data_IF_704346552603
#
_entry.id   IF_704346552603
#
_cell.length_a   1.000
_cell.length_b   1.000
_cell.length_c   1.000
_cell.angle_alpha   90.00
_cell.angle_beta   90.00
_cell.angle_gamma   90.00
#
_symmetry.space_group_name_H-M   'P 1'
#
loop_
_entity.id
_entity.type
_entity.pdbx_description
1 polymer ?
#
# COMPACT_ATOMS: atom_id res chain seq x y z
N UNK A 1 -20.64 13.67 9.58
CA UNK A 1 -20.66 12.35 8.04
C UNK A 1 -22.31 12.30 7.95
N UNK A 2 -23.26 12.60 8.55
CA UNK A 2 -24.23 11.87 8.11
C UNK A 2 -24.82 11.88 6.65
N UNK A 3 -24.19 12.55 6.01
CA UNK A 3 -24.89 12.44 4.53
C UNK A 3 -24.04 11.02 3.55
N UNK A 4 -23.01 10.44 3.78
CA UNK A 4 -22.33 9.30 3.70
C UNK A 4 -23.12 8.15 4.28
N UNK A 5 -23.28 8.07 4.77
CA UNK A 5 -24.43 6.93 5.75
C UNK A 5 -25.97 7.10 5.14
N UNK A 6 -26.43 8.11 5.00
CA UNK A 6 -27.48 7.92 4.54
C UNK A 6 -27.56 7.74 2.46
N UNK A 7 -26.22 7.92 1.70
CA UNK A 7 -25.91 7.61 0.62
C UNK A 7 -25.57 5.62 0.74
N UNK A 8 -25.07 5.43 1.51
CA UNK A 8 -24.57 4.06 1.83
C UNK A 8 -25.67 3.21 1.77
N UNK A 9 -27.02 3.73 2.53
CA UNK A 9 -28.34 3.00 2.89
C UNK A 9 -29.35 3.17 1.53
N UNK A 10 -29.18 4.06 1.08
CA UNK A 10 -29.92 4.22 -0.38
C UNK A 10 -29.31 3.10 -1.69
N UNK A 11 -27.99 3.15 -1.36
CA UNK A 11 -27.21 2.47 -2.07
C UNK A 11 -27.51 0.94 -2.29
N UNK A 12 -27.37 0.19 -0.90
CA UNK A 12 -27.26 -0.80 -0.43
C UNK A 12 -29.02 -1.29 -0.70
N UNK A 13 -29.88 -0.14 -0.64
CA UNK A 13 -31.29 -0.87 -1.12
C UNK A 13 -31.53 -0.77 -2.44
N UNK A 14 -30.87 -0.35 -3.58
CA UNK A 14 -30.77 -0.13 -5.04
C UNK A 14 -30.28 -0.89 -5.20
N UNK A 15 -29.03 -1.36 -4.47
CA UNK A 15 -27.96 -2.04 -5.43
C UNK A 15 -27.31 -3.44 -4.76
N UNK A 16 -27.97 -4.20 -3.46
CA UNK A 16 -28.01 -5.06 -3.12
C UNK A 16 -27.96 -6.31 -3.52
N UNK A 17 -28.84 -6.45 -4.80
CA UNK A 17 -29.33 -7.21 -5.42
C UNK A 17 -28.15 -7.84 -6.28
N UNK A 18 -27.49 -7.24 -7.19
CA UNK A 18 -26.53 -6.86 -7.89
C UNK A 18 -24.88 -7.04 -7.45
N UNK A 19 -24.84 -5.91 -6.48
CA UNK A 19 -23.71 -6.19 -6.09
C UNK A 19 -22.76 -7.48 -5.41
N UNK A 20 -23.43 -8.79 -4.91
CA UNK A 20 -22.86 -10.12 -4.65
C UNK A 20 -22.67 -10.79 -6.37
N UNK A 21 -23.40 -10.22 -6.92
CA UNK A 21 -22.87 -11.30 -8.21
C UNK A 21 -22.09 -10.67 -9.06
N UNK A 22 -21.74 -9.33 -8.93
CA UNK A 22 -20.15 -8.32 -9.05
C UNK A 22 -18.82 -9.12 -8.20
N UNK A 23 -19.04 -9.08 -6.87
CA UNK A 23 -18.48 -9.83 -6.39
C UNK A 23 -18.04 -11.39 -6.58
N UNK A 24 -18.87 -11.91 -7.11
CA UNK A 24 -18.32 -13.75 -7.36
C UNK A 24 -17.31 -13.70 -8.49
N UNK A 25 -17.46 -12.54 -9.65
CA UNK A 25 -16.72 -12.94 -10.90
C UNK A 25 -15.31 -11.69 -10.00
N UNK A 26 -15.30 -10.54 -9.36
CA UNK A 26 -13.78 -9.90 -8.61
C UNK A 26 -13.28 -11.13 -7.34
N UNK A 27 -12.95 -11.75 -7.44
CA UNK A 27 -12.69 -12.93 -6.42
C UNK A 27 -11.91 -12.66 -5.77
N UNK A 28 -10.78 -11.74 -5.62
CA UNK A 28 -10.13 -11.07 -4.38
C UNK A 28 -10.18 -9.47 -3.91
N UNK A 29 -11.79 -9.25 -4.25
CA UNK A 29 -11.66 -7.69 -3.86
C UNK A 29 -12.28 -7.51 -2.51
N UNK A 30 -12.24 -8.68 -1.84
CA UNK A 30 -12.48 -8.60 -0.09
C UNK A 30 -11.27 -8.62 0.62
N UNK A 31 -10.04 -9.47 -0.36
CA UNK A 31 -9.08 -9.27 0.77
C UNK A 31 -8.18 -7.94 0.26
N UNK A 32 -8.45 -7.15 -0.85
CA UNK A 32 -7.54 -6.36 -1.07
C UNK A 32 -8.34 -4.90 0.01
N UNK A 33 -9.76 -4.91 0.01
CA UNK A 33 -10.36 -3.84 1.16
C UNK A 33 -10.26 -4.05 2.33
N UNK A 34 -9.38 -5.83 3.07
CA UNK A 34 -9.43 -5.76 3.95
C UNK A 34 -7.80 -5.31 4.81
N UNK A 35 -7.04 -5.70 3.34
CA UNK A 35 -5.25 -5.40 3.22
C UNK A 35 -5.39 -3.46 3.23
N UNK A 36 -6.41 -2.55 2.72
CA UNK A 36 -6.44 -1.68 2.73
C UNK A 36 -6.68 -0.51 3.92
N UNK A 37 -6.79 -1.64 4.88
CA UNK A 37 -7.84 -1.09 5.97
C UNK A 37 -8.93 -0.14 6.34
N UNK A 38 -9.67 -0.58 5.27
CA UNK A 38 -10.85 0.61 4.76
C UNK A 38 -12.48 -0.75 5.39
N UNK A 39 -12.88 0.27 6.80
CA UNK A 39 -13.94 -0.62 7.71
C UNK A 39 -15.27 -0.48 6.73
N UNK A 40 -15.44 -1.19 5.93
CA UNK A 40 -16.56 -0.59 4.92
C UNK A 40 -16.94 -2.50 4.17
N UNK A 41 -18.26 -2.40 4.56
CA UNK A 41 -18.32 -3.83 4.28
C UNK A 41 -17.97 -3.88 2.51
N UNK A 42 -17.75 -4.60 1.73
CA UNK A 42 -17.28 -5.38 0.78
C UNK A 42 -18.27 -4.99 -0.35
N UNK A 43 -19.57 -5.68 0.17
CA UNK A 43 -21.18 -5.53 -0.44
C UNK A 43 -21.52 -3.89 -0.72
N UNK A 44 -21.28 -3.51 0.77
CA UNK A 44 -21.53 -1.95 0.46
C UNK A 44 -20.52 -0.96 -0.51
N UNK A 45 -19.39 -1.21 -0.39
CA UNK A 45 -18.48 -0.43 -1.06
C UNK A 45 -18.70 -0.61 -3.14
N UNK A 46 -18.96 -2.26 -2.74
CA UNK A 46 -19.69 -2.87 -4.23
C UNK A 46 -21.13 -1.93 -4.60
N UNK A 47 -21.92 -1.75 -3.99
CA UNK A 47 -23.10 -0.87 -4.11
C UNK A 47 -22.77 0.55 -4.29
N UNK A 48 -21.85 1.25 -3.51
CA UNK A 48 -21.65 2.68 -3.45
C UNK A 48 -20.84 2.97 -5.18
N UNK A 49 -20.14 2.03 -5.43
CA UNK A 49 -19.40 1.97 -6.88
C UNK A 49 -20.51 2.03 -7.64
N UNK A 50 -21.37 1.05 -7.89
CA UNK A 50 -22.80 1.38 -9.27
C UNK A 50 -23.66 2.59 -8.89
N UNK A 51 -23.92 2.93 -7.56
CA UNK A 51 -24.57 4.36 -7.37
C UNK A 51 -23.89 5.09 -7.65
N UNK A 52 -22.68 5.04 -7.80
CA UNK A 52 -21.61 6.62 -8.26
C UNK A 52 -21.94 6.49 -9.80
N UNK A 53 -21.58 5.03 -10.53
CA UNK A 53 -21.73 5.23 -12.11
C UNK A 53 -23.20 5.19 -12.74
N UNK A 54 -24.18 4.93 -11.76
CA UNK A 54 -25.35 5.45 -11.93
C UNK A 54 -25.42 6.90 -12.18
N UNK A 55 -25.26 7.64 -11.45
CA UNK A 55 -24.90 9.19 -11.01
C UNK A 55 -24.51 9.87 -12.57
N UNK A 56 -23.42 9.19 -12.75
CA UNK A 56 -22.44 9.61 -13.58
C UNK A 56 -22.79 9.23 -15.17
N UNK A 57 -24.07 8.50 -15.50
CA UNK A 57 -24.84 8.09 -16.77
C UNK A 57 -24.90 9.50 -17.69
N UNK A 58 -26.02 10.03 -16.65
CA UNK A 58 -26.73 11.51 -17.81
C UNK A 58 -25.31 12.12 -17.87
N UNK A 59 -24.51 12.02 -17.58
CA UNK A 59 -23.36 13.19 -17.50
C UNK A 59 -22.64 12.97 -19.27
N UNK A 60 -22.34 11.19 -19.25
CA UNK A 60 -21.97 10.36 -20.68
C UNK A 60 -23.17 10.73 -21.69
N UNK A 61 -24.50 10.89 -21.19
CA UNK A 61 -25.87 10.97 -22.16
C UNK A 61 -25.33 12.27 -22.90
N UNK A 62 -25.58 12.95 -21.86
CA UNK A 62 -25.22 14.51 -22.59
C UNK A 62 -24.12 14.89 -23.19
N UNK A 63 -22.71 14.37 -23.39
CA UNK A 63 -21.77 14.01 -23.86
C UNK A 63 -22.28 13.55 -25.12
N UNK A 64 -22.50 12.36 -25.41
CA UNK A 64 -22.86 11.88 -26.56
C UNK A 64 -23.70 13.14 -27.41
N UNK A 65 -25.15 13.36 -26.81
CA UNK A 65 -26.27 14.31 -27.55
C UNK A 65 -25.18 15.73 -28.38
N UNK A 66 -24.31 16.38 -26.88
CA UNK A 66 -23.09 17.29 -27.70
C UNK A 66 -22.52 17.06 -28.50
N UNK A 67 -21.59 16.18 -28.59
CA UNK A 67 -20.75 15.18 -29.67
C UNK A 67 -21.56 15.35 -31.15
N UNK A 68 -22.60 14.71 -30.99
CA UNK A 68 -23.72 14.90 -32.35
C UNK A 68 -24.33 16.37 -32.81
N UNK A 69 -24.39 16.62 -32.27
CA UNK A 69 -24.80 18.11 -32.38
C UNK A 69 -23.39 19.41 -32.67
N UNK A 70 -22.44 19.08 -31.88
CA UNK A 70 -21.65 20.46 -31.95
C UNK A 70 -20.30 19.94 -32.78
N UNK A 71 -20.16 18.67 -32.84
CA UNK A 71 -18.85 18.09 -33.40
C UNK A 71 -17.75 18.11 -32.89
N UNK A 72 -17.28 18.85 -31.19
CA UNK A 72 -16.23 18.43 -30.69
C UNK A 72 -15.72 17.81 -30.04
N UNK A 73 -14.49 17.53 -30.40
CA UNK A 73 -14.02 16.08 -30.47
C UNK A 73 -13.67 15.97 -28.57
N UNK A 74 -12.96 16.75 -27.77
CA UNK A 74 -12.40 17.01 -26.40
C UNK A 74 -13.41 15.73 -25.86
N UNK A 75 -14.82 15.85 -25.97
CA UNK A 75 -15.94 15.68 -25.25
C UNK A 75 -15.70 13.52 -24.91
N UNK A 76 -14.90 13.22 -26.32
CA UNK A 76 -14.80 11.99 -26.48
C UNK A 76 -14.49 10.65 -25.03
N UNK A 77 -13.69 11.73 -24.44
CA UNK A 77 -13.09 11.69 -23.41
C UNK A 77 -13.99 11.73 -21.57
N UNK A 78 -14.99 12.05 -22.09
CA UNK A 78 -16.27 12.52 -20.93
C UNK A 78 -17.26 11.19 -21.26
N UNK A 79 -17.45 10.45 -22.38
CA UNK A 79 -18.17 9.28 -22.96
C UNK A 79 -17.85 8.49 -22.01
N UNK A 80 -16.98 7.78 -21.03
CA UNK A 80 -16.32 6.57 -20.86
C UNK A 80 -16.62 6.82 -19.31
N UNK A 81 -17.10 7.67 -18.75
CA UNK A 81 -16.98 8.53 -17.34
C UNK A 81 -17.23 7.57 -16.29
N UNK A 82 -18.38 6.43 -16.59
CA UNK A 82 -19.20 5.50 -15.52
C UNK A 82 -17.81 4.23 -15.38
N UNK A 83 -16.98 4.10 -16.66
CA UNK A 83 -16.08 3.39 -16.39
C UNK A 83 -15.05 3.55 -15.81
N UNK A 84 -14.92 4.70 -16.13
CA UNK A 84 -13.66 5.51 -15.01
C UNK A 84 -13.75 5.47 -14.31
N UNK A 85 -15.08 5.87 -13.41
CA UNK A 85 -15.37 5.67 -11.97
C UNK A 85 -15.25 4.39 -11.46
N UNK A 86 -15.62 3.12 -11.67
CA UNK A 86 -15.62 2.13 -11.84
C UNK A 86 -14.31 1.85 -11.47
N UNK A 87 -13.38 1.92 -12.48
CA UNK A 87 -11.49 1.26 -12.49
C UNK A 87 -11.12 2.00 -11.44
N UNK A 88 -11.41 3.18 -11.06
CA UNK A 88 -11.16 4.26 -10.00
C UNK A 88 -11.43 3.38 -8.41
N UNK A 89 -13.21 3.05 -8.18
CA UNK A 89 -13.09 2.18 -6.95
C UNK A 89 -12.14 0.88 -6.81
N UNK A 90 -12.11 0.50 -7.80
CA UNK A 90 -10.72 -0.77 -7.79
C UNK A 90 -9.81 0.07 -7.33
N UNK A 91 -9.38 0.46 -8.30
CA UNK A 91 -7.97 1.24 -7.81
C UNK A 91 -7.35 1.49 -6.44
N UNK A 92 -8.64 2.29 -6.50
CA UNK A 92 -7.66 3.24 -5.01
C UNK A 92 -7.68 2.47 -3.47
N UNK A 93 -8.47 1.28 -3.63
CA UNK A 93 -8.03 0.49 -2.23
C UNK A 93 -6.89 -0.34 -2.34
N UNK A 94 -6.37 -1.19 -3.42
CA UNK A 94 -5.10 -1.11 -4.29
C UNK A 94 -4.02 -0.53 -3.55
N UNK A 95 -3.95 0.70 -4.34
CA UNK A 95 -3.04 1.36 -4.32
C UNK A 95 -3.07 1.87 -2.60
N UNK A 96 -4.08 2.13 -2.06
CA UNK A 96 -3.72 2.74 0.07
C UNK A 96 -3.17 1.67 0.32
N UNK A 97 -3.66 0.19 -0.07
CA UNK A 97 -2.80 -1.10 0.33
C UNK A 97 -1.35 -1.28 0.09
N UNK A 98 -1.01 -0.37 -1.15
CA UNK A 98 0.30 -0.62 -1.39
C UNK A 98 0.59 0.97 -0.43
N UNK A 99 0.43 1.52 -0.28
CA UNK A 99 0.97 2.89 -0.03
C UNK A 99 1.07 2.16 1.62
N UNK A 100 0.05 1.31 2.14
CA UNK A 100 -0.10 1.07 3.65
C UNK A 100 1.26 0.13 4.32
N UNK A 101 1.56 -0.41 2.53
CA UNK A 101 2.43 -1.41 2.97
C UNK A 101 3.94 -1.37 2.76
N UNK A 102 4.03 0.09 1.91
CA UNK A 102 5.34 0.45 1.03
C UNK A 102 5.90 1.29 2.50
N UNK A 103 5.40 2.11 3.10
CA UNK A 103 5.26 3.18 4.11
C UNK A 103 5.55 1.86 5.17
N UNK A 104 5.30 1.20 5.83
CA UNK A 104 5.30 0.51 7.16
C UNK A 104 6.98 -0.56 6.70
N UNK A 105 6.95 -0.44 5.31
CA UNK A 105 8.18 -1.36 5.04
C UNK A 105 9.22 -0.75 5.35
N UNK A 106 9.20 0.44 4.74
CA UNK A 106 10.56 1.14 5.64
C UNK A 106 10.85 1.47 7.28
N UNK A 107 10.20 1.43 8.26
CA UNK A 107 9.93 1.14 9.05
C UNK A 107 9.83 0.04 9.85
N UNK A 108 9.88 -1.18 9.21
CA UNK A 108 9.74 -2.28 9.95
C UNK A 108 11.38 -3.16 10.29
N UNK A 109 12.26 -2.80 9.76
CA UNK A 109 14.02 -3.06 10.25
C UNK A 109 13.79 -2.29 11.45
N UNK A 110 13.76 -0.96 12.25
CA UNK A 110 13.59 -0.65 13.10
C UNK A 110 12.60 -0.91 13.97
N UNK A 111 11.55 -1.05 13.65
CA UNK A 111 10.71 -1.91 14.56
C UNK A 111 11.06 -2.66 15.21
N UNK A 112 11.00 -4.07 14.60
CA UNK A 112 11.48 -5.56 14.47
C UNK A 112 12.58 -5.39 15.41
N UNK A 113 14.14 -4.52 15.26
CA UNK A 113 15.11 -4.41 15.80
C UNK A 113 14.71 -4.32 17.23
N UNK A 114 13.65 -2.96 17.70
CA UNK A 114 13.19 -2.44 18.78
C UNK A 114 12.45 -3.50 19.45
N UNK A 115 11.73 -4.21 18.89
CA UNK A 115 10.71 -5.97 19.63
C UNK A 115 11.56 -6.35 19.99
N UNK A 116 12.80 -6.98 19.07
CA UNK A 116 13.80 -8.20 19.52
C UNK A 116 14.85 -7.72 20.61
N UNK A 117 15.47 -6.91 20.84
CA UNK A 117 16.31 -6.20 21.55
C UNK A 117 15.26 -6.09 23.20
N UNK A 118 13.79 -5.74 22.76
CA UNK A 118 12.78 -5.58 24.51
C UNK A 118 12.79 -6.96 24.75
N UNK A 119 12.57 -7.77 23.70
CA UNK A 119 12.11 -9.43 24.10
C UNK A 119 13.36 -10.14 24.62
N UNK A 120 14.91 -9.97 24.23
CA UNK A 120 15.76 -9.73 24.76
C UNK A 120 16.03 -9.56 26.28
N UNK A 121 15.45 -8.63 26.49
CA UNK A 121 15.43 -7.89 27.82
C UNK A 121 14.36 -8.12 28.68
N UNK A 122 13.58 -9.39 28.32
CA UNK A 122 12.17 -10.18 29.02
C UNK A 122 10.98 -9.38 28.72
N UNK A 123 10.78 -8.36 27.98
CA UNK A 123 9.94 -7.46 27.80
C UNK A 123 8.87 -8.31 26.52
N UNK A 124 7.28 -8.16 27.12
CA UNK A 124 6.78 -9.38 26.44
C UNK A 124 6.43 -8.48 24.95
N UNK A 125 6.36 -8.59 23.69
CA UNK A 125 6.55 -7.91 22.16
C UNK A 125 5.04 -7.30 22.17
N UNK A 126 3.81 -7.56 22.78
CA UNK A 126 3.12 -6.88 22.81
C UNK A 126 3.08 -5.44 24.25
N UNK A 127 4.12 -5.22 24.75
CA UNK A 127 4.13 -4.14 25.35
C UNK A 127 5.30 -2.88 25.08
N UNK A 128 6.37 -4.24 23.53
CA UNK A 128 6.81 -3.45 22.94
C UNK A 128 6.09 -2.38 22.05
N UNK A 129 5.11 -3.31 21.45
CA UNK A 129 4.03 -1.95 20.86
C UNK A 129 3.26 -1.66 21.05
N UNK A 130 2.87 -1.43 22.87
CA UNK A 130 2.03 -0.07 23.63
C UNK A 130 3.48 0.92 23.34
N UNK A 131 4.66 0.53 23.63
CA UNK A 131 5.56 1.53 23.64
C UNK A 131 6.28 2.61 22.24
N UNK A 132 5.98 1.68 21.37
CA UNK A 132 5.93 1.88 19.64
C UNK A 132 4.51 2.65 19.69
N UNK A 133 3.62 2.50 19.69
CA UNK A 133 1.88 3.10 19.56
C UNK A 133 2.64 4.86 19.82
N UNK A 134 3.10 5.36 21.33
CA UNK A 134 3.69 6.33 21.18
C UNK A 134 5.07 7.18 20.50
N UNK A 135 5.67 6.22 20.13
CA UNK A 135 6.83 6.97 19.41
C UNK A 135 6.19 7.87 17.84
N UNK A 136 7.10 8.80 17.92
CA UNK A 136 6.15 9.92 16.76
C UNK A 136 7.62 9.76 15.35
N UNK A 137 8.55 8.96 15.56
CA UNK A 137 9.53 8.91 14.65
C UNK A 137 8.73 7.76 13.38
N UNK A 138 8.04 6.76 14.15
CA UNK A 138 7.58 5.86 12.74
C UNK A 138 5.95 5.65 12.86
N UNK A 139 5.78 6.54 12.26
CA UNK A 139 3.90 6.81 12.26
C UNK A 139 3.10 5.65 11.31
N UNK A 140 4.18 4.73 10.47
CA UNK A 140 3.35 4.12 10.38
C UNK A 140 3.30 2.57 11.10
N UNK A 141 3.84 2.92 11.45
CA UNK A 141 4.24 1.33 12.90
C UNK A 141 3.43 1.80 14.11
N UNK A 142 3.39 2.89 14.32
CA UNK A 142 2.74 3.69 15.83
C UNK A 142 1.22 3.60 15.13
N UNK A 143 0.50 3.40 13.96
CA UNK A 143 -0.79 3.38 13.06
C UNK A 143 -1.43 1.72 13.27
N UNK A 144 -0.33 0.54 12.88
CA UNK A 144 -0.81 -0.58 13.57
C UNK A 144 -0.35 -1.05 14.86
N UNK A 145 0.47 -0.81 15.39
CA UNK A 145 0.51 -0.76 17.25
C UNK A 145 -0.62 -0.11 17.78
N UNK A 146 -1.13 0.92 17.82
CA UNK A 146 -2.42 1.13 17.59
C UNK A 146 -3.78 0.28 17.55
N UNK A 147 -3.74 -0.34 16.33
CA UNK A 147 -5.02 -0.78 15.86
C UNK A 147 -4.83 -2.34 16.48
N UNK A 148 -3.82 -2.94 17.14
CA UNK A 148 -3.14 -3.78 17.97
C UNK A 148 -3.85 -3.70 19.09
N UNK A 149 -3.76 -2.42 19.82
CA UNK A 149 -3.61 -2.23 21.11
C UNK A 149 -5.31 -2.14 21.29
N UNK A 150 -5.81 -1.11 20.33
CA UNK A 150 -7.54 -0.97 20.38
C UNK A 150 -7.94 -2.38 20.30
N UNK A 151 -7.29 -3.79 19.47
CA UNK A 151 -8.14 -4.54 20.05
C UNK A 151 -8.10 -5.57 21.11
N UNK A 152 -6.99 -4.92 21.49
CA UNK A 152 -6.82 -5.82 23.17
C UNK A 152 -7.30 -4.96 24.11
N UNK A 153 -7.46 -4.00 24.33
CA UNK A 153 -7.97 -2.98 25.42
C UNK A 153 -9.41 -2.22 25.46
N UNK A 154 -9.86 -2.30 23.93
CA UNK A 154 -11.20 -2.10 23.55
C UNK A 154 -12.16 -2.80 23.44
N UNK A 155 -11.61 -4.06 22.69
CA UNK A 155 -12.19 -5.10 21.97
C UNK A 155 -12.50 -6.10 23.34
N UNK A 156 -11.07 -6.56 24.03
CA UNK A 156 -10.84 -7.50 25.28
C UNK A 156 -10.20 -8.62 24.18
N UNK A 157 -9.86 -8.75 23.18
CA UNK A 157 -9.23 -9.95 22.51
C UNK A 157 -7.54 -10.20 23.21
N UNK A 158 -7.26 -11.44 23.40
CA UNK A 158 -6.28 -11.90 23.88
C UNK A 158 -5.18 -11.08 22.59
N UNK A 159 -4.00 -10.92 23.21
CA UNK A 159 -2.50 -9.86 23.22
C UNK A 159 -2.14 -10.95 21.77
N UNK A 160 -2.00 -12.58 21.80
CA UNK A 160 -1.82 -13.14 20.72
C UNK A 160 -2.51 -13.37 19.98
N UNK A 161 -3.54 -13.56 19.74
CA UNK A 161 -4.66 -13.57 18.55
C UNK A 161 -4.87 -12.00 18.47
N UNK A 162 -4.58 -10.81 18.51
CA UNK A 162 -4.61 -9.81 18.04
C UNK A 162 -3.36 -9.34 16.89
N UNK A 163 -2.43 -9.96 17.95
CA UNK A 163 -0.99 -10.04 17.03
C UNK A 163 -1.26 -10.85 15.56
N UNK A 164 -1.49 -12.35 15.73
CA UNK A 164 -2.23 -13.11 14.69
C UNK A 164 -3.16 -12.38 13.85
N UNK A 165 -4.16 -11.77 13.93
CA UNK A 165 -5.32 -11.29 13.49
C UNK A 165 -4.61 -10.05 12.82
N UNK A 166 -3.73 -9.11 13.33
CA UNK A 166 -2.94 -7.93 12.24
C UNK A 166 -1.60 -8.86 11.15
N UNK A 167 -1.41 -9.71 11.71
CA UNK A 167 -0.20 -10.39 11.18
C UNK A 167 -1.25 -11.09 9.45
N UNK A 168 -2.23 -11.49 9.75
CA UNK A 168 -3.29 -11.93 8.29
C UNK A 168 -3.62 -11.16 7.71
N UNK A 169 -4.51 -9.88 8.23
CA UNK A 169 -4.83 -8.79 7.66
C UNK A 169 -3.84 -7.93 7.20
N UNK A 170 -2.72 -7.91 7.28
CA UNK A 170 -2.03 -6.18 6.68
C UNK A 170 -1.16 -6.92 5.24
N UNK A 171 -1.01 -6.10 4.47
CA UNK A 171 -0.69 -6.08 3.36
C UNK A 171 0.71 -6.76 3.05
N UNK A 172 2.20 -6.05 3.93
CA UNK A 172 3.18 -6.24 3.89
C UNK A 172 3.47 -7.75 4.43
N UNK A 173 4.28 -9.08 3.77
CA UNK A 173 4.50 -10.16 3.50
C UNK A 173 5.23 -9.93 4.77
N UNK A 174 6.42 -8.92 4.78
CA UNK A 174 7.73 -9.21 5.57
C UNK A 174 6.77 -8.86 7.17
N UNK A 175 5.85 -7.95 7.60
CA UNK A 175 5.41 -7.88 8.64
C UNK A 175 4.16 -9.23 9.24
N UNK A 176 3.75 -9.76 8.09
CA UNK A 176 2.65 -11.01 8.36
C UNK A 176 3.54 -12.24 8.63
N UNK A 177 4.91 -12.08 8.05
CA UNK A 177 5.95 -13.16 8.44
C UNK A 177 6.56 -13.06 9.43
N UNK A 178 6.73 -11.69 10.37
CA UNK A 178 7.13 -11.03 11.34
C UNK A 178 6.32 -11.77 12.69
N UNK A 179 4.96 -11.66 12.72
CA UNK A 179 4.08 -10.96 13.69
C UNK A 179 3.81 -12.35 13.76
N UNK A 180 2.95 -13.33 12.55
CA UNK A 180 2.35 -14.69 12.56
C UNK A 180 3.57 -15.47 12.99
N UNK A 181 5.24 -15.48 12.36
CA UNK A 181 6.38 -16.29 13.03
C UNK A 181 6.26 -16.07 14.27
N UNK A 182 6.01 -15.24 15.13
CA UNK A 182 6.15 -14.75 16.57
C UNK A 182 4.55 -15.56 16.82
N UNK A 183 3.94 -15.54 16.84
CA UNK A 183 2.70 -16.12 17.20
C UNK A 183 2.94 -17.60 17.14
N UNK A 184 3.25 -18.00 15.61
CA UNK A 184 3.55 -19.54 16.09
C UNK A 184 4.83 -19.97 16.89
N UNK A 185 5.76 -19.34 16.94
CA UNK A 185 6.57 -19.87 18.05
C UNK A 185 6.29 -20.00 19.20
N UNK A 186 5.25 -18.52 19.63
CA UNK A 186 4.91 -18.77 20.92
C UNK A 186 3.84 -20.44 21.13
N UNK A 187 3.16 -20.28 20.57
CA UNK A 187 1.35 -21.19 19.82
C UNK A 187 2.45 -22.67 20.04
N UNK A 188 4.14 -22.60 19.70
CA UNK A 188 4.97 -24.40 20.11
C UNK A 188 5.24 -24.08 20.62
N UNK A 189 5.59 -23.09 21.65
CA UNK A 189 6.66 -23.00 22.68
C UNK A 189 7.93 -22.96 22.38
N UNK A 190 8.66 -22.68 21.62
CA UNK A 190 9.97 -22.32 20.51
C UNK A 190 10.57 -21.42 21.72
N UNK A 191 11.84 -20.90 21.29
CA UNK A 191 12.47 -19.86 21.47
C UNK A 191 11.94 -18.09 20.39
N UNK A 192 11.16 -17.80 21.30
CA UNK A 192 10.53 -16.22 21.00
C UNK A 192 11.99 -15.31 20.78
N UNK A 193 12.75 -14.99 21.80
CA UNK A 193 14.06 -14.23 21.63
C UNK A 193 15.16 -14.67 20.25
N UNK A 194 14.98 -15.71 19.83
CA UNK A 194 15.83 -16.01 18.92
C UNK A 194 15.30 -16.51 17.64
N UNK A 195 14.08 -16.35 17.80
CA UNK A 195 13.41 -16.05 16.34
C UNK A 195 13.02 -14.84 16.33
N UNK A 196 12.89 -13.78 17.10
CA UNK A 196 12.61 -12.57 16.82
C UNK A 196 14.20 -11.87 16.59
N UNK A 197 15.19 -12.03 16.92
CA UNK A 197 16.39 -11.67 16.73
C UNK A 197 16.99 -11.88 15.56
N UNK A 198 16.97 -13.26 15.11
CA UNK A 198 16.90 -13.71 13.90
C UNK A 198 16.27 -13.00 12.53
N UNK A 199 15.15 -12.75 12.99
CA UNK A 199 14.09 -12.18 11.92
C UNK A 199 14.71 -11.14 11.66
N UNK A 200 14.57 -10.38 12.76
CA UNK A 200 14.70 -9.03 12.78
C UNK A 200 16.26 -8.82 12.10
N UNK A 201 17.96 -9.29 12.08
CA UNK A 201 18.86 -9.26 11.29
C UNK A 201 18.30 -9.55 9.73
N UNK A 202 17.79 -10.75 9.73
CA UNK A 202 16.95 -10.89 7.90
C UNK A 202 16.46 -9.45 7.85
N UNK A 203 15.56 -8.93 8.26
CA UNK A 203 14.77 -7.84 7.81
C UNK A 203 16.07 -6.52 7.40
N UNK A 204 16.64 -6.64 8.40
CA UNK A 204 18.02 -5.79 8.62
C UNK A 204 18.85 -5.66 7.47
N UNK A 205 19.50 -6.78 7.17
CA UNK A 205 20.28 -7.41 5.79
C UNK A 205 19.73 -7.70 4.42
N UNK A 206 18.45 -7.56 4.44
CA UNK A 206 17.17 -6.93 3.19
C UNK A 206 17.43 -6.11 3.10
N UNK A 207 17.42 -5.03 4.12
CA UNK A 207 17.46 -3.54 3.87
C UNK A 207 18.76 -3.07 3.79
N UNK A 208 19.62 -3.51 4.23
CA UNK A 208 21.22 -3.13 3.82
C UNK A 208 21.67 -3.05 2.50
N UNK A 209 21.06 -4.89 1.82
CA UNK A 209 21.38 -5.20 0.76
C UNK A 209 20.63 -4.42 -0.74
N UNK A 210 19.33 -3.55 0.25
CA UNK A 210 18.92 -2.82 -1.18
C UNK A 210 19.53 -1.47 -0.96
N UNK A 211 20.05 -1.07 -0.29
CA UNK A 211 20.87 0.22 -0.31
C UNK A 211 22.18 0.04 -0.78
N UNK A 212 22.48 -0.79 -0.94
CA UNK A 212 23.72 -1.29 -1.49
C UNK A 212 23.62 -1.84 -3.28
N UNK A 213 22.38 -2.05 -3.39
CA UNK A 213 21.79 -2.40 -4.93
C UNK A 213 21.80 -0.62 -5.23
N UNK A 214 20.79 -0.31 -4.63
CA UNK A 214 20.99 1.22 -5.20
C UNK A 214 21.54 2.14 -5.40
N UNK A 215 22.93 1.91 -4.56
CA UNK A 215 24.24 2.70 -4.83
C UNK A 215 24.80 2.12 -5.81
N UNK A 216 25.09 0.63 -6.15
CA UNK A 216 25.66 0.17 -7.51
C UNK A 216 25.49 0.89 -8.95
N UNK A 217 23.46 0.65 -8.49
CA UNK A 217 22.97 1.23 -9.89
C UNK A 217 23.15 2.93 -10.69
N UNK A 218 23.01 3.61 -8.99
CA UNK A 218 23.87 5.21 -9.05
C UNK A 218 25.27 5.09 -9.57
N UNK A 219 26.18 4.16 -9.21
CA UNK A 219 27.51 3.97 -10.01
C UNK A 219 27.35 3.97 -11.45
N UNK A 220 26.75 2.62 -11.72
CA UNK A 220 26.83 2.66 -12.79
C UNK A 220 25.53 3.69 -14.14
N UNK A 221 24.94 4.30 -13.56
CA UNK A 221 24.33 5.47 -14.19
C UNK A 221 25.67 7.25 -14.23
N UNK A 222 26.19 6.87 -13.00
CA UNK A 222 27.05 7.76 -13.05
C UNK A 222 28.40 7.44 -14.30
N UNK A 223 28.84 6.35 -14.37
CA UNK A 223 29.57 5.58 -15.23
C UNK A 223 29.68 5.87 -16.94
N UNK A 224 27.86 5.78 -16.99
CA UNK A 224 27.57 5.72 -18.71
C UNK A 224 27.44 7.55 -18.41
N UNK A 225 27.27 7.73 -17.69
CA UNK A 225 27.32 9.95 -17.86
C UNK A 225 28.47 10.32 -17.73
N UNK A 226 29.52 9.79 -17.36
CA UNK A 226 31.12 10.32 -17.83
C UNK A 226 31.45 9.60 -19.38
N UNK A 227 31.41 8.79 -19.81
CA UNK A 227 31.51 7.89 -20.96
C UNK A 227 30.93 8.77 -21.49
N UNK A 228 29.45 8.88 -21.72
CA UNK A 228 28.65 9.91 -23.03
C UNK A 228 29.09 11.39 -23.17
N UNK A 229 29.54 11.77 -21.52
CA UNK A 229 30.50 13.17 -21.87
C UNK A 229 31.58 13.41 -22.06
N UNK A 230 32.32 12.78 -21.92
CA UNK A 230 34.08 12.59 -22.86
C UNK A 230 33.81 12.30 -24.13
N UNK A 231 32.75 11.07 -24.39
CA UNK A 231 32.64 11.35 -25.98
C UNK A 231 32.13 12.12 -26.77
N UNK A 232 31.13 13.02 -26.03
CA UNK A 232 30.59 14.49 -26.47
C UNK A 232 31.25 15.07 -26.67
N UNK A 233 32.67 15.50 -25.51
CA UNK A 233 33.66 16.12 -25.40
C UNK A 233 34.66 16.31 -26.52
N UNK A 234 35.30 14.82 -26.90
CA UNK A 234 36.18 14.57 -27.85
C UNK A 234 35.83 14.71 -29.40
N UNK A 235 33.89 14.68 -29.94
CA UNK A 235 33.50 14.70 -30.76
C UNK A 235 33.64 16.14 -31.29
N UNK A 236 33.19 17.42 -30.03
CA UNK A 236 33.26 18.65 -30.07
C UNK A 236 34.62 19.10 -30.72
N UNK A 237 35.64 18.46 -29.63
CA UNK A 237 37.16 19.31 -30.06
C UNK A 237 37.64 18.23 -31.32
N UNK A 238 37.38 17.13 -31.75
CA UNK A 238 37.78 17.05 -33.21
C UNK A 238 37.18 18.17 -34.36
N UNK A 239 36.15 18.55 -34.32
CA UNK A 239 34.77 19.19 -35.31
C UNK A 239 35.17 20.56 -35.00
N UNK A 240 35.96 21.18 -34.02
CA UNK A 240 36.58 22.27 -33.87
C UNK A 240 38.04 22.06 -34.59
N UNK A 241 38.60 21.54 -33.94
CA UNK A 241 40.20 20.60 -34.70
C UNK A 241 40.15 21.37 -36.08
N UNK A 242 39.24 20.30 -36.71
CA UNK A 242 39.28 20.26 -38.32
C UNK A 242 38.80 21.69 -39.17
N UNK A 243 37.71 22.44 -37.91
CA UNK A 243 37.23 23.30 -38.55
C UNK A 243 38.41 24.82 -38.80
N UNK A 244 39.43 24.56 -37.56
CA UNK A 244 40.71 25.36 -37.53
C UNK A 244 41.64 25.02 -38.28
N UNK A 245 41.72 23.88 -38.75
CA UNK A 245 42.63 23.64 -39.54
C UNK A 245 42.26 23.87 -41.49
N UNK A 246 41.11 23.40 -41.62
CA UNK A 246 40.02 24.06 -42.97
C UNK A 246 40.01 25.71 -43.44
N UNK A 247 40.00 26.78 -41.98
CA UNK A 247 39.98 28.03 -42.22
C UNK A 247 41.54 28.39 -42.65
#
# INVERSE_FOLDING_TARGET
MPLLNKLEGWSYRLFGRMAPAFLKNVFEFKDYLQRAGIKIYPETYVSLMFFVALLTMPISIAAIILIYFFRFLPLIFLVPLPLFVMIGFILIPMSRAGERAATLEREMPFAATYISVMASGGISPYTSFKRLAEVELLPATRKEAREIIKDVEIFGVDPLTAIEKAAKNHPLDMFRDFLGGYASTVIIGGDITHFLETKAEEIFRARAVRVKMAAERLGTLLESFIIIMVLMSLCFYILFSVEAIYS
#
